data_IF_984693205784
#
_entry.id   IF_984693205784
#
_cell.length_a   1.000
_cell.length_b   1.000
_cell.length_c   1.000
_cell.angle_alpha   90.00
_cell.angle_beta   90.00
_cell.angle_gamma   90.00
#
_symmetry.space_group_name_H-M   'P 1'
#
loop_
_entity.id
_entity.type
_entity.pdbx_description
1 polymer ?
#
# COMPACT_ATOMS: atom_id res chain seq x y z
N UNK A 1 20.06 19.43 52.27
CA UNK A 1 20.57 18.85 50.96
C UNK A 1 21.33 17.40 51.12
N UNK A 2 21.41 16.47 50.28
CA UNK A 2 20.96 16.17 48.29
C UNK A 2 20.66 15.45 48.08
N UNK A 3 19.72 15.47 47.09
CA UNK A 3 20.35 15.44 45.23
C UNK A 3 21.25 13.87 45.25
N UNK A 4 20.58 13.00 44.14
CA UNK A 4 21.32 12.90 43.35
C UNK A 4 21.95 11.11 42.82
N UNK A 5 21.39 10.86 42.22
CA UNK A 5 21.42 9.95 40.82
C UNK A 5 23.02 9.44 40.87
N UNK A 6 23.07 8.21 40.24
CA UNK A 6 22.95 6.71 39.55
C UNK A 6 24.22 5.70 39.66
N UNK A 7 23.83 4.48 39.64
CA UNK A 7 24.94 3.78 39.72
C UNK A 7 24.61 2.35 38.46
N UNK A 8 24.90 2.29 37.70
CA UNK A 8 24.29 0.93 36.85
C UNK A 8 25.39 -0.34 37.30
N UNK A 9 25.18 -1.62 37.52
CA UNK A 9 26.24 -2.43 38.27
C UNK A 9 25.51 -3.63 37.93
N UNK A 10 25.99 -5.00 37.90
CA UNK A 10 26.07 -5.82 36.67
C UNK A 10 25.53 -6.87 36.63
N UNK A 11 25.65 -7.51 35.80
CA UNK A 11 24.36 -8.88 34.75
C UNK A 11 24.74 -10.23 35.99
N UNK A 12 25.41 -10.18 36.77
CA UNK A 12 25.39 -11.37 37.44
C UNK A 12 24.49 -11.94 38.34
N UNK A 13 23.73 -11.10 38.59
CA UNK A 13 22.65 -10.58 40.07
C UNK A 13 21.57 -11.82 39.75
N UNK A 14 21.12 -11.80 38.42
CA UNK A 14 20.13 -12.55 38.44
C UNK A 14 19.54 -13.89 38.86
N UNK A 15 20.76 -14.50 38.93
CA UNK A 15 20.93 -16.52 39.03
C UNK A 15 20.17 -16.60 40.93
N UNK A 16 20.97 -15.55 41.67
CA UNK A 16 21.02 -15.72 42.63
C UNK A 16 19.04 -15.35 43.40
N UNK A 17 18.95 -14.09 43.02
CA UNK A 17 17.46 -13.60 42.86
C UNK A 17 15.83 -14.76 42.33
N UNK A 18 16.78 -15.70 41.52
CA UNK A 18 15.42 -16.42 41.36
C UNK A 18 15.10 -17.25 42.30
N UNK A 19 16.36 -17.81 43.14
CA UNK A 19 15.96 -19.00 44.40
C UNK A 19 15.43 -18.63 45.50
N UNK A 20 15.88 -17.16 46.08
CA UNK A 20 14.96 -16.29 46.92
C UNK A 20 14.10 -16.16 46.43
N UNK A 21 13.31 -15.85 45.35
CA UNK A 21 12.04 -15.74 44.92
C UNK A 21 10.62 -17.07 45.11
N UNK A 22 11.81 -18.26 44.91
CA UNK A 22 10.94 -19.38 44.92
C UNK A 22 10.45 -19.89 46.47
N UNK A 23 11.86 -19.58 47.43
CA UNK A 23 11.90 -20.11 48.56
C UNK A 23 10.46 -19.38 49.28
N UNK A 24 10.18 -17.80 48.67
CA UNK A 24 9.26 -17.19 49.39
C UNK A 24 7.75 -17.57 49.08
N UNK A 25 7.80 -17.57 47.42
CA UNK A 25 6.71 -17.96 47.07
C UNK A 25 6.16 -19.78 47.72
N UNK A 26 6.68 -20.43 47.87
CA UNK A 26 6.22 -21.75 48.35
C UNK A 26 5.57 -21.33 49.67
N UNK A 27 6.12 -20.55 50.79
CA UNK A 27 5.92 -20.90 51.91
C UNK A 27 4.75 -19.29 51.98
N UNK A 28 4.56 -18.66 51.57
CA UNK A 28 3.60 -17.99 50.87
C UNK A 28 1.77 -18.44 50.61
N UNK A 29 2.21 -19.42 49.76
CA UNK A 29 0.89 -20.12 49.33
C UNK A 29 0.29 -20.94 50.25
N UNK A 30 0.55 -20.86 51.53
CA UNK A 30 -0.23 -22.22 52.41
C UNK A 30 -1.51 -21.37 53.34
N UNK A 31 -1.60 -19.80 53.36
CA UNK A 31 -1.79 -19.23 54.26
C UNK A 31 -2.49 -18.02 53.84
N UNK A 32 -2.87 -18.28 52.67
CA UNK A 32 -3.76 -17.06 51.78
C UNK A 32 -5.13 -17.84 51.37
N UNK A 33 -6.27 -16.86 51.21
CA UNK A 33 -7.81 -17.24 50.68
C UNK A 33 -7.11 -17.51 49.03
N UNK A 34 -7.61 -18.24 48.61
CA UNK A 34 -7.81 -18.37 46.97
C UNK A 34 -8.24 -17.14 46.17
N UNK A 35 -7.27 -16.06 45.26
CA UNK A 35 -7.84 -15.22 44.84
C UNK A 35 -9.09 -15.98 43.82
N UNK A 36 -10.29 -14.70 44.15
CA UNK A 36 -11.36 -15.03 42.92
C UNK A 36 -10.35 -14.78 41.67
N UNK A 37 -11.18 -15.74 40.78
CA UNK A 37 -10.00 -15.91 39.36
C UNK A 37 -10.32 -14.43 38.89
N UNK A 38 -9.98 -13.50 38.10
CA UNK A 38 -10.01 -12.40 37.85
C UNK A 38 -10.23 -13.13 36.40
N UNK A 39 -11.10 -12.47 36.05
CA UNK A 39 -11.36 -12.91 34.68
C UNK A 39 -10.56 -12.41 33.80
N UNK A 40 -9.85 -13.44 32.87
CA UNK A 40 -8.86 -12.87 31.42
C UNK A 40 -9.66 -11.90 30.85
N UNK A 41 -8.86 -10.85 30.68
CA UNK A 41 -9.76 -9.69 29.78
C UNK A 41 -10.31 -10.04 28.79
N UNK A 42 -11.55 -9.57 28.42
CA UNK A 42 -12.17 -10.11 27.06
C UNK A 42 -11.29 -10.14 25.92
N UNK A 43 -11.11 -10.86 25.32
CA UNK A 43 -10.14 -11.68 24.27
C UNK A 43 -11.61 -10.88 23.39
N UNK A 44 -10.92 -9.70 23.13
CA UNK A 44 -11.29 -8.88 21.69
C UNK A 44 -11.19 -10.24 20.94
N UNK A 45 -12.37 -11.34 20.17
CA UNK A 45 -12.43 -11.73 19.23
C UNK A 45 -11.64 -10.88 17.88
N UNK A 46 -10.62 -11.40 17.45
CA UNK A 46 -10.50 -10.71 16.30
C UNK A 46 -11.29 -11.35 15.05
N UNK A 47 -12.17 -10.24 14.45
CA UNK A 47 -12.82 -11.11 13.08
C UNK A 47 -12.19 -11.97 12.25
N UNK A 48 -12.05 -13.08 12.61
CA UNK A 48 -11.63 -13.81 11.50
C UNK A 48 -12.76 -13.73 10.21
N UNK A 49 -11.78 -12.80 9.20
CA UNK A 49 -12.07 -12.43 8.33
C UNK A 49 -12.03 -13.92 7.48
N UNK A 50 -13.48 -14.40 7.43
CA UNK A 50 -13.86 -15.02 6.58
C UNK A 50 -13.30 -14.70 5.06
N UNK A 51 -12.54 -15.70 4.25
CA UNK A 51 -12.76 -15.19 3.12
C UNK A 51 -13.99 -15.69 2.46
N UNK A 52 -14.39 -13.83 2.16
CA UNK A 52 -15.34 -14.58 1.08
C UNK A 52 -14.95 -14.38 -0.06
N UNK A 53 -15.49 -15.88 -1.22
CA UNK A 53 -15.23 -15.73 -2.50
C UNK A 53 -15.53 -14.34 -3.11
N UNK A 54 -14.26 -13.95 -3.82
CA UNK A 54 -14.14 -12.70 -4.73
C UNK A 54 -14.97 -11.49 -4.24
N UNK A 55 -15.36 -11.09 -3.11
CA UNK A 55 -16.71 -9.86 -3.48
C UNK A 55 -16.37 -9.44 -4.89
N UNK A 56 -17.52 -10.19 -5.20
CA UNK A 56 -18.02 -9.42 -6.51
C UNK A 56 -18.81 -7.82 -6.45
N UNK A 57 -18.49 -7.29 -5.83
CA UNK A 57 -18.78 -5.71 -5.43
C UNK A 57 -17.48 -4.83 -6.04
N UNK A 58 -16.22 -5.64 -5.26
CA UNK A 58 -15.42 -4.81 -5.32
C UNK A 58 -15.04 -5.27 -6.54
N UNK A 59 -14.92 -6.03 -7.32
CA UNK A 59 -14.71 -6.42 -8.99
C UNK A 59 -15.87 -5.34 -9.67
N UNK A 60 -16.64 -5.32 -9.68
CA UNK A 60 -17.70 -4.69 -10.47
C UNK A 60 -17.51 -3.20 -9.86
N UNK A 61 -17.09 -2.52 -8.87
CA UNK A 61 -16.68 -1.16 -8.68
C UNK A 61 -15.45 -0.99 -9.27
N UNK A 62 -14.44 -1.35 -9.37
CA UNK A 62 -13.59 -1.71 -9.60
C UNK A 62 -13.40 -1.34 -11.14
N UNK A 63 -14.10 -2.28 -11.23
CA UNK A 63 -14.40 -2.44 -13.27
C UNK A 63 -15.16 -1.41 -13.71
N UNK A 64 -16.34 -0.85 -13.30
CA UNK A 64 -17.23 0.08 -13.45
C UNK A 64 -16.32 1.62 -13.35
N UNK A 65 -15.46 1.89 -12.07
CA UNK A 65 -14.87 2.62 -11.85
C UNK A 65 -13.79 3.06 -13.35
N UNK A 66 -12.63 2.23 -13.46
CA UNK A 66 -11.91 1.61 -14.41
C UNK A 66 -12.15 2.36 -15.81
N UNK A 67 -13.21 1.30 -15.89
CA UNK A 67 -14.45 1.66 -17.17
C UNK A 67 -14.99 3.08 -17.43
N UNK A 68 -15.57 3.24 -16.64
CA UNK A 68 -15.66 4.86 -16.86
C UNK A 68 -14.33 5.55 -17.17
N UNK A 69 -13.64 5.86 -16.52
CA UNK A 69 -12.36 6.31 -16.37
C UNK A 69 -11.75 6.31 -17.91
N UNK A 70 -11.99 5.03 -18.55
CA UNK A 70 -11.25 4.51 -19.85
C UNK A 70 -12.38 4.77 -21.32
N UNK A 71 -13.70 5.10 -20.82
CA UNK A 71 -14.45 5.04 -22.13
C UNK A 71 -14.34 6.29 -22.56
N UNK A 72 -14.31 6.45 -23.81
CA UNK A 72 -13.50 7.48 -24.51
C UNK A 72 -12.24 8.34 -24.40
N UNK A 73 -11.59 6.99 -23.65
CA UNK A 73 -10.07 8.19 -23.71
C UNK A 73 -9.27 7.97 -24.91
N UNK A 74 -8.62 9.36 -25.28
CA UNK A 74 -8.12 9.65 -26.79
C UNK A 74 -7.59 8.65 -27.43
N UNK A 75 -6.85 7.54 -26.75
CA UNK A 75 -6.35 6.42 -27.44
C UNK A 75 -7.37 5.38 -27.78
N UNK A 76 -8.86 5.57 -27.46
CA UNK A 76 -9.82 5.03 -28.21
C UNK A 76 -10.28 5.56 -29.71
N UNK A 77 -10.36 7.01 -29.73
CA UNK A 77 -10.64 7.89 -30.56
C UNK A 77 -9.48 7.88 -31.90
N UNK A 78 -8.47 7.72 -31.13
CA UNK A 78 -6.81 7.24 -32.25
C UNK A 78 -7.16 5.97 -32.70
N UNK A 79 -7.76 5.19 -31.80
CA UNK A 79 -7.94 3.57 -32.54
C UNK A 79 -8.46 4.08 -33.70
N UNK A 80 -10.11 4.61 -33.11
CA UNK A 80 -11.30 4.39 -33.95
C UNK A 80 -11.07 5.25 -35.62
N UNK A 81 -10.07 6.18 -35.38
CA UNK A 81 -9.45 7.34 -36.73
C UNK A 81 -8.72 6.69 -37.49
N UNK A 82 -7.55 5.68 -37.00
CA UNK A 82 -6.97 5.04 -37.61
C UNK A 82 -7.20 3.73 -38.05
N UNK A 83 -8.10 3.19 -37.34
CA UNK A 83 -9.12 2.15 -38.39
C UNK A 83 -10.26 2.31 -39.03
N UNK A 84 -10.76 3.32 -39.52
CA UNK A 84 -11.73 4.29 -39.97
C UNK A 84 -10.76 4.16 -41.39
N UNK A 85 -9.94 5.16 -41.36
CA UNK A 85 -8.90 4.97 -42.07
C UNK A 85 -7.98 4.02 -43.01
N UNK A 86 -8.18 3.52 -42.44
CA UNK A 86 -7.09 1.97 -42.78
C UNK A 86 -8.07 1.11 -43.64
N UNK A 87 -7.47 0.68 -44.39
CA UNK A 87 -8.14 -0.42 -45.70
C UNK A 87 -8.33 -1.84 -44.86
N UNK A 88 -7.42 -2.19 -43.57
CA UNK A 88 -7.10 -3.20 -42.84
C UNK A 88 -7.32 -2.96 -41.80
N UNK A 89 -8.81 -2.82 -41.44
CA UNK A 89 -9.01 -2.41 -39.59
C UNK A 89 -8.59 -3.65 -38.99
N UNK A 90 -8.27 -4.80 -39.24
CA UNK A 90 -8.29 -5.96 -38.14
C UNK A 90 -6.26 -5.95 -37.71
N UNK A 91 -5.60 -5.42 -38.83
CA UNK A 91 -4.20 -5.07 -38.49
C UNK A 91 -3.90 -4.15 -38.19
N UNK A 92 -4.92 -2.79 -37.74
CA UNK A 92 -4.84 -2.21 -37.27
C UNK A 92 -5.20 -2.38 -35.64
N UNK A 93 -6.43 -2.99 -35.51
CA UNK A 93 -6.52 -3.51 -33.70
C UNK A 93 -5.62 -4.24 -33.03
N UNK A 94 -4.61 -5.56 -34.09
CA UNK A 94 -3.57 -6.10 -33.93
C UNK A 94 -2.57 -5.27 -33.77
N UNK A 95 -2.33 -4.11 -34.53
CA UNK A 95 -0.98 -3.47 -34.05
C UNK A 95 -1.37 -2.39 -32.53
N UNK A 96 -2.54 -1.61 -32.62
CA UNK A 96 -2.51 -0.93 -31.67
C UNK A 96 -2.74 -1.74 -30.32
N UNK A 97 -3.43 -3.00 -30.21
CA UNK A 97 -3.41 -4.18 -29.06
C UNK A 97 -1.98 -4.31 -29.15
N UNK A 98 -0.81 -4.78 -29.51
CA UNK A 98 0.59 -4.98 -29.79
C UNK A 98 1.10 -3.90 -28.76
N UNK A 99 1.35 -2.85 -29.55
CA UNK A 99 1.43 -1.77 -28.80
C UNK A 99 1.25 -1.53 -27.45
N UNK A 100 0.28 -1.66 -27.05
CA UNK A 100 -0.77 -1.30 -25.80
C UNK A 100 0.09 -2.22 -24.96
N UNK A 101 0.37 -3.12 -25.08
CA UNK A 101 1.06 -4.22 -24.50
C UNK A 101 2.63 -4.40 -24.35
N UNK A 102 3.03 -3.60 -25.24
CA UNK A 102 4.57 -3.64 -25.20
C UNK A 102 4.80 -2.54 -24.20
N UNK A 103 4.33 -1.58 -24.47
CA UNK A 103 4.05 0.02 -24.14
C UNK A 103 4.02 0.32 -22.27
N UNK A 104 2.61 -1.06 -22.09
CA UNK A 104 2.62 -1.73 -20.41
C UNK A 104 3.74 -2.62 -20.07
N UNK A 105 4.24 -3.23 -20.96
CA UNK A 105 5.39 -3.94 -20.17
C UNK A 105 6.57 -3.57 -20.25
N UNK A 106 6.89 -2.81 -21.00
CA UNK A 106 8.30 -2.00 -20.75
C UNK A 106 7.94 -1.12 -19.83
N UNK A 107 6.78 -0.38 -19.06
CA UNK A 107 5.79 0.67 -18.40
C UNK A 107 6.64 -0.13 -17.12
N UNK A 108 6.07 -1.60 -16.85
CA UNK A 108 6.11 -2.34 -15.53
C UNK A 108 7.70 -2.97 -15.51
N UNK A 109 8.46 -2.74 -16.60
CA UNK A 109 10.00 -3.33 -16.22
C UNK A 109 10.70 -2.54 -15.84
N UNK A 110 10.71 -1.14 -16.34
CA UNK A 110 11.27 0.29 -16.03
C UNK A 110 11.02 0.92 -14.72
N UNK A 111 9.46 0.58 -14.46
CA UNK A 111 9.01 1.16 -13.05
C UNK A 111 9.02 0.19 -11.80
N UNK A 112 9.44 -1.06 -11.98
CA UNK A 112 10.08 -1.90 -11.02
C UNK A 112 11.54 -1.34 -10.73
N UNK A 113 11.92 -1.49 -11.83
CA UNK A 113 13.81 -1.06 -11.65
C UNK A 113 13.64 0.38 -11.03
N UNK A 114 13.16 1.40 -11.36
CA UNK A 114 13.16 2.34 -11.01
C UNK A 114 12.76 2.59 -9.47
N UNK A 115 11.74 2.41 -9.01
CA UNK A 115 10.87 2.08 -7.71
C UNK A 115 11.79 2.06 -6.67
N UNK A 116 12.84 1.07 -7.16
CA UNK A 116 14.02 0.40 -6.00
C UNK A 116 15.05 1.20 -5.57
N UNK A 117 15.22 2.34 -6.70
CA UNK A 117 16.34 2.84 -6.95
C UNK A 117 16.02 4.84 -6.23
N UNK A 118 14.87 5.16 -6.79
CA UNK A 118 13.97 6.32 -6.56
C UNK A 118 13.54 6.85 -4.97
N UNK A 119 13.55 7.61 -4.42
CA UNK A 119 12.91 7.55 -3.52
C UNK A 119 11.89 8.21 -3.88
N UNK A 120 10.81 8.00 -3.11
CA UNK A 120 9.27 7.92 -3.73
C UNK A 120 8.70 9.70 -3.30
N UNK A 121 10.01 10.31 -2.44
CA UNK A 121 9.33 11.82 -2.34
C UNK A 121 9.78 12.37 -3.76
N UNK A 122 10.77 12.00 -4.54
CA UNK A 122 11.10 12.22 -5.96
C UNK A 122 10.41 12.17 -6.83
N UNK A 123 9.73 10.70 -6.59
CA UNK A 123 9.04 10.64 -8.05
C UNK A 123 7.16 11.08 -7.69
N UNK A 124 7.26 11.75 -6.79
CA UNK A 124 6.02 12.08 -6.70
C UNK A 124 5.88 13.78 -6.79
N UNK A 125 7.29 14.24 -6.71
CA UNK A 125 7.61 15.89 -7.05
C UNK A 125 7.49 16.05 -8.56
N UNK A 126 8.08 14.76 -9.21
CA UNK A 126 8.91 14.70 -10.71
C UNK A 126 6.79 14.72 -11.52
N UNK A 127 6.05 13.95 -10.93
CA UNK A 127 4.99 13.74 -11.49
C UNK A 127 3.92 14.99 -10.96
N UNK A 128 4.50 15.86 -9.90
CA UNK A 128 3.47 16.63 -9.79
C UNK A 128 3.78 17.76 -10.58
N UNK A 129 4.99 17.91 -10.75
CA UNK A 129 5.18 19.31 -11.80
C UNK A 129 5.46 18.73 -13.24
N UNK A 130 5.18 17.70 -13.49
CA UNK A 130 4.39 17.31 -15.01
C UNK A 130 3.04 17.42 -15.32
N UNK A 131 2.18 16.83 -13.92
CA UNK A 131 1.16 17.39 -13.85
C UNK A 131 0.46 18.63 -14.23
N UNK A 132 1.52 19.56 -13.32
CA UNK A 132 1.02 21.07 -13.19
C UNK A 132 1.43 22.03 -14.56
N UNK A 133 2.88 21.25 -15.40
CA UNK A 133 3.12 21.78 -16.13
C UNK A 133 1.94 21.16 -17.10
N UNK A 134 1.63 20.06 -17.73
CA UNK A 134 0.42 19.67 -18.50
C UNK A 134 -0.70 20.70 -18.17
N UNK A 135 -1.73 20.87 -16.86
CA UNK A 135 -2.26 22.00 -16.73
C UNK A 135 -2.32 22.98 -17.08
N UNK A 136 -1.03 23.53 -16.68
CA UNK A 136 -0.73 25.09 -17.74
C UNK A 136 -1.07 24.98 -18.67
N UNK A 137 -0.35 24.31 -19.67
CA UNK A 137 -0.43 23.89 -21.00
C UNK A 137 -1.85 23.83 -21.27
N UNK A 138 -2.55 23.20 -20.86
CA UNK A 138 -3.85 23.12 -21.12
C UNK A 138 -5.18 24.27 -20.77
N UNK A 139 -4.40 25.23 -19.77
CA UNK A 139 -5.14 26.13 -19.48
C UNK A 139 -4.85 27.41 -20.01
N UNK A 140 -3.75 27.40 -20.71
CA UNK A 140 -3.05 28.73 -21.71
C UNK A 140 -3.87 28.68 -22.81
N UNK A 141 -5.29 28.57 -23.24
CA UNK A 141 -5.66 28.74 -24.15
C UNK A 141 -4.34 29.36 -25.47
N UNK A 142 -3.54 28.23 -26.29
CA UNK A 142 -3.09 29.41 -27.00
C UNK A 142 -3.75 29.88 -28.12
N UNK A 143 -3.39 31.11 -28.26
CA UNK A 143 -4.19 32.40 -29.40
C UNK A 143 -4.27 31.27 -30.23
N UNK A 144 -5.76 30.90 -30.74
CA UNK A 144 -6.34 30.32 -32.01
C UNK A 144 -5.67 31.13 -33.15
N UNK A 145 -4.76 30.67 -33.91
CA UNK A 145 -4.20 31.05 -34.99
C UNK A 145 -4.94 30.03 -36.07
N UNK A 146 -5.90 30.63 -36.36
CA UNK A 146 -6.41 30.07 -38.26
C UNK A 146 -6.69 29.12 -38.55
#
# INVERSE_FOLDING_TARGET
MPQGLPQSYPTYLYSTQFYSTQFYSTQFYSTHPKPKPISPFPIVAHPTLSPNPMDWNLLALSFTAVFISELGDKSQLAAIALGGSSKHPKAVFLGTAAALLLASFLGVVIGEGTSQILPERLVKAVAAVGFGLLAVRLLWPGEGGD
#
